data_IF_585690909641
#
_entry.id   IF_585690909641
#
_cell.length_a   1.000
_cell.length_b   1.000
_cell.length_c   1.000
_cell.angle_alpha   90.00
_cell.angle_beta   90.00
_cell.angle_gamma   90.00
#
_symmetry.space_group_name_H-M   'P 1'
#
loop_
_entity.id
_entity.type
_entity.pdbx_description
1 polymer ?
#
# COMPACT_ATOMS: atom_id res chain seq x y z
N UNK A 1 -8.48 -13.69 -4.18
CA UNK A 1 -7.07 -12.65 -4.36
C UNK A 1 -8.06 -11.39 -4.14
N UNK A 2 -7.61 -10.31 -2.95
CA UNK A 2 -8.06 -9.29 -2.80
C UNK A 2 -7.22 -8.16 -3.31
N UNK A 3 -6.07 -8.26 -2.73
CA UNK A 3 -4.81 -7.35 -3.31
C UNK A 3 -3.44 -7.80 -3.74
N UNK A 4 -2.82 -7.15 -4.48
CA UNK A 4 -1.39 -7.65 -4.46
C UNK A 4 -0.71 -6.13 -4.64
N UNK A 5 0.39 -6.35 -3.74
CA UNK A 5 1.69 -5.53 -3.82
C UNK A 5 2.65 -6.18 -4.17
N UNK A 6 3.50 -5.69 -5.44
CA UNK A 6 4.38 -6.19 -5.65
C UNK A 6 3.80 -7.59 -6.38
N UNK A 7 5.10 -8.53 -5.64
CA UNK A 7 4.81 -10.19 -5.52
C UNK A 7 3.96 -10.47 -4.37
N UNK A 8 3.70 -9.54 -3.09
CA UNK A 8 2.58 -10.38 -2.15
C UNK A 8 1.01 -9.57 -2.50
N UNK A 9 1.18 -11.54 -2.48
CA UNK A 9 -0.80 -11.20 -2.10
C UNK A 9 -1.63 -11.63 -1.04
N UNK A 10 -2.22 -10.39 -0.95
CA UNK A 10 -3.79 -9.90 -0.19
C UNK A 10 -4.53 -11.49 -0.62
N UNK A 11 -4.70 -12.37 0.62
CA UNK A 11 -5.87 -13.82 0.83
C UNK A 11 -5.99 -14.00 1.83
N UNK A 12 -7.00 -14.50 2.29
CA UNK A 12 -7.43 -15.72 3.51
C UNK A 12 -6.16 -15.82 3.96
N UNK A 13 -5.68 -16.49 3.16
CA UNK A 13 -4.49 -17.67 3.85
C UNK A 13 -3.42 -16.98 4.08
N UNK A 14 -3.29 -15.69 4.05
CA UNK A 14 -1.65 -14.87 3.76
C UNK A 14 -2.10 -13.58 5.00
N UNK A 15 -2.52 -12.38 4.33
CA UNK A 15 -2.92 -11.16 5.22
C UNK A 15 -4.22 -10.99 4.65
N UNK A 16 -5.36 -10.94 5.26
CA UNK A 16 -6.34 -10.63 5.06
C UNK A 16 -6.89 -9.08 5.59
N UNK A 17 -6.97 -8.21 5.10
CA UNK A 17 -7.36 -6.61 5.49
C UNK A 17 -9.36 -6.93 5.75
N UNK A 18 -9.41 -6.14 6.39
CA UNK A 18 -11.21 -6.02 6.20
C UNK A 18 -11.77 -5.34 5.50
N UNK A 19 -11.15 -3.44 5.60
CA UNK A 19 -11.34 -2.92 4.79
C UNK A 19 -10.17 -2.14 4.44
N UNK A 20 -10.70 -1.35 3.39
CA UNK A 20 -9.42 -0.23 2.16
C UNK A 20 -10.07 0.80 2.36
N UNK A 21 -9.93 1.63 3.73
CA UNK A 21 -9.53 2.96 3.59
C UNK A 21 -8.67 3.83 2.45
N UNK A 22 -8.86 4.42 1.69
CA UNK A 22 -7.99 5.40 0.99
C UNK A 22 -8.38 7.22 1.22
N UNK A 23 -7.26 7.48 1.19
CA UNK A 23 -7.45 9.25 1.67
C UNK A 23 -6.80 9.72 0.44
N UNK A 24 -7.66 10.78 -0.81
CA UNK A 24 -6.72 11.82 -1.16
C UNK A 24 -7.03 13.00 -0.94
N UNK A 25 -5.82 13.86 -1.02
CA UNK A 25 -6.14 14.69 -0.54
C UNK A 25 -5.98 15.60 -2.18
N UNK A 26 -6.16 17.12 -2.21
CA UNK A 26 -6.05 17.89 -3.33
C UNK A 26 -5.74 19.24 -2.70
N UNK A 27 -4.68 19.85 -3.43
CA UNK A 27 -4.35 21.60 -3.12
C UNK A 27 -5.21 22.47 -4.01
N UNK A 28 -5.82 23.48 -2.72
CA UNK A 28 -6.58 24.17 -2.96
C UNK A 28 -6.49 25.25 -2.09
N UNK A 29 -4.90 26.09 -2.43
CA UNK A 29 -4.75 27.11 -1.65
C UNK A 29 -5.92 28.28 -1.47
N UNK A 30 -5.75 28.87 -0.39
CA UNK A 30 -6.75 30.00 -0.77
C UNK A 30 -6.11 31.43 -0.71
N UNK A 31 -6.73 32.77 -1.41
CA UNK A 31 -6.21 33.84 -1.68
C UNK A 31 -7.30 34.65 -1.21
N UNK A 32 -7.48 35.93 0.33
CA UNK A 32 -8.56 36.45 0.46
C UNK A 32 -8.66 37.58 -0.30
N UNK A 33 -9.93 38.30 -0.53
CA UNK A 33 -10.27 39.35 -1.19
C UNK A 33 -10.74 40.19 -0.70
N UNK A 34 -11.17 41.55 -0.59
CA UNK A 34 -11.80 42.80 0.33
C UNK A 34 -13.18 42.51 -0.39
N UNK A 35 -14.22 42.37 0.87
CA UNK A 35 -15.33 42.33 0.00
C UNK A 35 -15.75 41.26 -0.51
N UNK A 36 -14.89 40.17 -0.85
CA UNK A 36 -15.28 38.94 -1.66
C UNK A 36 -15.13 37.64 -1.19
N UNK A 37 -15.93 36.51 -1.54
CA UNK A 37 -15.70 35.01 -0.76
C UNK A 37 -14.08 34.73 -1.55
N UNK A 38 -13.01 34.07 -0.55
CA UNK A 38 -11.60 34.08 -0.93
C UNK A 38 -11.91 33.25 -2.06
N UNK A 39 -10.90 33.81 -2.82
CA UNK A 39 -10.59 32.84 -4.39
C UNK A 39 -9.95 31.58 -4.13
N UNK A 40 -10.02 30.05 -4.53
CA UNK A 40 -9.07 29.10 -4.83
C UNK A 40 -9.06 28.33 -5.61
N UNK A 41 -7.26 28.32 -5.41
CA UNK A 41 -6.46 28.21 -6.93
C UNK A 41 -6.10 26.06 -6.71
N UNK A 42 -7.03 25.42 -7.80
CA UNK A 42 -6.33 23.88 -7.64
C UNK A 42 -5.03 23.63 -8.24
N UNK A 43 -3.97 23.63 -7.30
CA UNK A 43 -2.40 23.32 -7.36
C UNK A 43 -2.21 22.10 -7.85
N UNK A 44 -3.04 21.18 -8.29
CA UNK A 44 -3.38 19.49 -8.40
C UNK A 44 -3.67 18.40 -6.93
N UNK A 45 -3.33 17.69 -7.65
CA UNK A 45 -3.60 16.20 -6.53
C UNK A 45 -2.26 16.50 -5.48
N UNK A 46 -2.71 16.37 -4.29
CA UNK A 46 -1.88 16.05 -2.98
C UNK A 46 -1.65 14.84 -2.96
N UNK A 47 -1.15 14.41 -1.55
CA UNK A 47 -0.60 12.92 -0.80
C UNK A 47 -1.85 11.93 -1.10
N UNK A 48 -1.72 10.57 -1.40
CA UNK A 48 -2.71 9.72 -1.61
C UNK A 48 -2.17 8.69 -0.48
N UNK A 49 -2.98 8.04 0.31
CA UNK A 49 -2.87 7.67 1.28
C UNK A 49 -3.71 6.18 1.12
N UNK A 50 -3.35 4.59 1.39
CA UNK A 50 -3.96 3.93 1.67
C UNK A 50 -3.76 3.32 2.92
N UNK A 51 -4.80 3.04 4.11
CA UNK A 51 -4.92 2.01 4.86
C UNK A 51 -5.36 0.64 4.93
N UNK A 52 -4.97 -0.14 5.72
CA UNK A 52 -5.64 -1.84 5.31
C UNK A 52 -5.22 -2.27 6.45
N UNK A 53 -6.38 -1.95 7.46
CA UNK A 53 -6.52 -2.83 9.07
C UNK A 53 -7.13 -4.00 8.28
N UNK A 54 -6.69 -5.13 8.99
CA UNK A 54 -6.94 -6.75 8.81
C UNK A 54 -6.53 -7.47 10.21
N UNK A 55 -6.99 -9.18 10.25
CA UNK A 55 -6.39 -9.71 10.99
C UNK A 55 -6.12 -11.28 11.01
N UNK A 56 -5.56 -11.64 11.36
CA UNK A 56 -4.78 -13.14 11.19
C UNK A 56 -5.13 -13.69 12.22
N UNK A 57 -5.71 -15.02 12.13
CA UNK A 57 -5.80 -15.98 12.87
C UNK A 57 -5.71 -17.08 12.45
N UNK A 58 -3.85 -17.34 13.10
CA UNK A 58 -3.27 -18.75 12.73
C UNK A 58 -3.66 -19.63 12.44
N UNK A 59 -4.63 -20.14 13.67
CA UNK A 59 -5.23 -21.41 13.32
C UNK A 59 -6.44 -21.61 12.27
N UNK A 60 -7.37 -20.52 11.66
CA UNK A 60 -8.23 -20.68 11.08
C UNK A 60 -7.65 -19.70 9.65
N UNK A 61 -6.93 -18.86 10.32
CA UNK A 61 -6.50 -18.38 8.62
C UNK A 61 -5.75 -17.27 8.91
N UNK A 62 -4.77 -17.43 7.81
CA UNK A 62 -3.43 -16.12 7.65
C UNK A 62 -2.45 -16.92 8.22
N UNK A 63 -1.18 -16.46 7.93
CA UNK A 63 -0.14 -17.18 8.01
C UNK A 63 0.81 -15.48 8.77
N UNK A 64 1.12 -16.02 10.24
CA UNK A 64 2.36 -14.72 10.81
C UNK A 64 3.22 -14.20 9.89
N UNK A 65 4.10 -14.96 9.33
CA UNK A 65 5.23 -15.19 8.13
C UNK A 65 4.57 -14.03 7.31
N UNK A 66 3.28 -13.64 7.39
CA UNK A 66 3.09 -12.49 6.08
C UNK A 66 3.38 -11.18 6.71
N UNK A 67 3.38 -10.87 7.91
CA UNK A 67 3.81 -9.91 8.24
C UNK A 67 5.09 -9.56 8.16
N UNK A 68 5.75 -10.55 8.22
CA UNK A 68 7.45 -10.21 8.28
C UNK A 68 8.02 -10.23 7.08
N UNK A 69 6.99 -10.51 6.00
CA UNK A 69 7.47 -10.41 4.65
C UNK A 69 7.02 -9.53 4.57
N UNK A 70 5.84 -8.81 4.77
CA UNK A 70 5.71 -6.77 4.80
C UNK A 70 6.64 -6.30 5.65
N UNK A 71 7.44 -6.47 6.13
CA UNK A 71 8.12 -5.45 6.73
C UNK A 71 9.40 -5.96 6.25
N UNK A 72 10.31 -7.27 5.59
CA UNK A 72 11.37 -6.91 4.61
C UNK A 72 11.30 -6.74 3.49
N UNK A 73 10.02 -6.59 2.92
CA UNK A 73 9.54 -5.39 1.61
C UNK A 73 9.24 -4.21 1.91
N UNK A 74 9.08 -3.36 3.49
CA UNK A 74 9.03 -2.35 3.72
C UNK A 74 10.37 -1.63 4.45
N UNK A 75 11.23 -2.58 4.70
CA UNK A 75 12.83 -2.77 4.95
C UNK A 75 13.72 -2.19 3.40
N UNK A 76 13.42 -2.79 2.46
CA UNK A 76 13.87 -2.43 1.17
C UNK A 76 13.60 -0.87 0.83
N UNK A 77 12.88 -0.03 1.12
CA UNK A 77 12.51 1.47 0.94
C UNK A 77 12.01 1.63 -0.30
N UNK A 78 11.68 -0.06 -1.01
CA UNK A 78 11.19 0.18 -2.76
C UNK A 78 9.86 0.59 -2.60
N UNK A 79 9.63 1.03 -3.68
CA UNK A 79 8.30 1.47 -3.98
C UNK A 79 7.62 0.05 -4.85
N UNK A 80 6.45 -0.18 -4.99
CA UNK A 80 5.88 -1.58 -5.14
C UNK A 80 4.43 -1.24 -5.97
N UNK A 81 4.45 -1.76 -7.01
CA UNK A 81 2.90 -1.76 -7.93
C UNK A 81 2.04 -2.50 -6.99
N UNK A 82 1.13 -1.80 -6.85
CA UNK A 82 -0.48 -2.41 -6.38
C UNK A 82 -1.80 -2.72 -7.28
N UNK A 83 -2.00 -3.77 -7.41
CA UNK A 83 -3.23 -4.33 -7.91
C UNK A 83 -3.94 -4.75 -7.04
N UNK A 84 -5.74 -4.38 -7.58
CA UNK A 84 -6.38 -4.80 -6.84
C UNK A 84 -7.61 -5.99 -6.90
N UNK A 85 -7.70 -6.54 -7.02
CA UNK A 85 -8.45 -7.88 -6.70
C UNK A 85 -9.48 -8.11 -7.90
N UNK A 86 -10.10 -7.05 -8.15
CA UNK A 86 -11.18 -6.52 -9.58
C UNK A 86 -10.22 -6.33 -10.81
N UNK A 87 -8.61 -6.34 -10.36
CA UNK A 87 -7.92 -6.08 -11.80
C UNK A 87 -7.17 -4.50 -11.91
N UNK A 88 -7.65 -3.86 -10.68
CA UNK A 88 -7.36 -2.73 -11.52
C UNK A 88 -5.71 -1.84 -10.75
N UNK A 89 -5.08 -1.65 -11.50
CA UNK A 89 -3.64 -1.45 -11.62
C UNK A 89 -4.10 0.25 -10.69
N UNK A 90 -3.33 -0.21 -9.16
CA UNK A 90 -3.92 1.08 -8.35
C UNK A 90 -2.29 2.52 -8.52
N UNK A 91 -1.45 1.86 -9.22
CA UNK A 91 -0.50 2.48 -8.81
C UNK A 91 1.23 2.28 -8.12
N UNK A 92 2.01 2.74 -7.99
CA UNK A 92 3.12 2.63 -6.68
C UNK A 92 2.72 3.12 -5.45
N UNK A 93 3.25 2.52 -4.51
CA UNK A 93 2.92 1.96 -3.06
C UNK A 93 3.87 2.24 -2.35
N UNK A 94 4.30 2.96 -1.57
CA UNK A 94 5.60 2.01 -0.61
C UNK A 94 4.82 2.01 1.01
N UNK A 95 5.17 1.10 1.51
CA UNK A 95 4.77 0.80 3.25
C UNK A 95 5.37 1.97 3.92
N UNK A 96 4.61 2.49 4.90
CA UNK A 96 5.19 3.46 5.67
C UNK A 96 5.30 3.10 7.06
N UNK A 97 4.01 2.26 7.49
CA UNK A 97 3.90 1.82 8.48
C UNK A 97 3.16 0.30 8.49
N UNK A 98 3.61 -0.51 9.27
CA UNK A 98 3.09 -1.34 10.09
C UNK A 98 2.50 -1.76 11.55
N UNK A 99 1.53 -1.30 12.02
CA UNK A 99 1.40 -2.14 13.20
C UNK A 99 1.01 -3.30 13.71
N UNK A 100 1.02 -4.28 14.80
CA UNK A 100 0.08 -5.37 15.06
C UNK A 100 0.01 -5.59 16.35
N UNK A 101 -1.11 -5.91 16.93
CA UNK A 101 -1.81 -5.95 18.32
C UNK A 101 -1.77 -7.49 18.38
N UNK A 102 -1.09 -8.48 18.90
CA UNK A 102 -1.29 -9.87 19.10
C UNK A 102 -2.23 -10.14 20.70
N UNK A 103 -3.22 -10.98 20.85
CA UNK A 103 -3.61 -10.98 21.42
C UNK A 103 -4.59 -12.64 21.54
N UNK A 104 -4.68 -13.18 22.48
CA UNK A 104 -5.49 -14.49 22.77
C UNK A 104 -4.04 -15.85 22.65
N UNK A 105 -3.01 -15.93 23.95
CA UNK A 105 -1.84 -16.27 23.42
C UNK A 105 -2.25 -17.84 23.96
N UNK A 106 -1.97 -18.61 23.26
CA UNK A 106 -1.47 -20.15 23.82
C UNK A 106 -0.29 -20.42 24.79
N UNK A 107 -0.52 -21.38 25.31
CA UNK A 107 0.00 -21.97 26.42
C UNK A 107 2.11 -21.76 26.43
N UNK A 108 2.36 -21.58 24.53
CA UNK A 108 3.88 -21.80 24.04
C UNK A 108 4.03 -20.01 23.85
N UNK A 109 3.03 -19.44 24.34
CA UNK A 109 3.46 -18.24 23.70
C UNK A 109 2.98 -17.55 22.28
N UNK A 110 2.65 -18.49 21.80
CA UNK A 110 1.74 -18.02 20.18
C UNK A 110 0.74 -17.52 20.41
N UNK A 111 0.38 -16.07 19.35
CA UNK A 111 -0.77 -15.48 19.37
C UNK A 111 -2.28 -16.49 18.66
N UNK A 112 -3.30 -16.39 19.27
CA UNK A 112 -4.61 -16.98 18.27
C UNK A 112 -4.74 -15.80 17.56
N UNK A 113 -4.96 -14.38 17.98
CA UNK A 113 -5.40 -13.68 17.60
C UNK A 113 -4.36 -12.47 17.07
N UNK A 114 -4.08 -12.21 15.70
CA UNK A 114 -3.31 -10.49 15.62
C UNK A 114 -4.07 -9.62 14.23
N UNK A 115 -3.97 -8.31 15.68
CA UNK A 115 -4.98 -7.62 14.52
C UNK A 115 -3.32 -6.60 13.72
N UNK A 116 -3.38 -6.08 12.85
CA UNK A 116 -2.73 -5.56 11.54
C UNK A 116 -3.37 -4.14 11.06
N UNK A 117 -2.50 -3.33 11.29
CA UNK A 117 -2.65 -1.95 10.49
C UNK A 117 -1.88 -1.61 9.44
N UNK A 118 -1.64 -1.44 8.22
CA UNK A 118 -0.88 -1.12 7.27
C UNK A 118 -0.87 -0.16 6.33
N UNK A 119 -0.38 0.74 6.58
CA UNK A 119 -0.36 2.33 5.72
C UNK A 119 0.89 2.40 4.36
N UNK A 120 -0.14 2.78 3.77
CA UNK A 120 1.02 2.84 2.15
C UNK A 120 0.81 4.16 1.80
N UNK A 121 1.67 4.65 1.22
CA UNK A 121 1.92 5.96 0.33
C UNK A 121 2.09 5.84 -0.76
N UNK A 122 1.34 6.14 -1.92
CA UNK A 122 1.41 6.44 -3.31
C UNK A 122 2.92 7.69 -3.33
N UNK A 123 3.28 7.17 -4.22
CA UNK A 123 4.99 7.61 -4.42
C UNK A 123 4.68 8.30 -5.88
N UNK A 124 3.96 7.84 -7.01
CA UNK A 124 3.67 8.30 -8.38
C UNK A 124 2.95 9.09 -8.89
N UNK A 125 3.59 10.58 -8.90
CA UNK A 125 2.75 11.61 -9.66
C UNK A 125 1.26 11.43 -10.76
N UNK A 126 0.98 10.23 -10.89
CA UNK A 126 0.06 9.88 -11.82
C UNK A 126 0.64 9.48 -13.40
N UNK A 127 1.82 9.30 -13.32
CA UNK A 127 2.05 8.99 -14.51
C UNK A 127 2.62 7.53 -14.20
N UNK A 128 1.89 6.44 -14.50
CA UNK A 128 1.80 5.23 -14.34
C UNK A 128 3.05 4.31 -15.93
N UNK A 129 2.25 5.43 -16.70
CA UNK A 129 2.90 4.72 -18.06
C UNK A 129 4.38 4.90 -18.16
N UNK A 130 5.15 5.62 -17.48
CA UNK A 130 6.88 5.38 -17.27
C UNK A 130 6.79 4.30 -16.65
N UNK A 131 6.63 3.56 -15.66
CA UNK A 131 7.17 2.44 -14.98
C UNK A 131 7.20 0.98 -16.13
N UNK A 132 6.34 0.98 -17.27
CA UNK A 132 6.11 0.33 -18.52
C UNK A 132 7.21 0.74 -18.77
N UNK A 133 8.16 2.03 -19.31
CA UNK A 133 9.33 2.22 -20.19
C UNK A 133 10.42 2.01 -19.21
N UNK A 134 10.72 1.91 -18.13
CA UNK A 134 11.84 2.21 -17.12
C UNK A 134 11.92 0.53 -17.10
N UNK A 135 11.01 0.19 -16.68
CA UNK A 135 11.39 -1.45 -16.85
C UNK A 135 11.56 -2.42 -17.96
N UNK A 136 10.80 -1.70 -19.24
CA UNK A 136 11.36 -2.55 -20.21
C UNK A 136 12.97 -2.21 -20.60
N UNK A 137 13.34 -0.83 -20.40
CA UNK A 137 14.15 -0.41 -20.26
C UNK A 137 15.78 -1.32 -20.12
N UNK A 138 15.20 -1.93 -18.42
CA UNK A 138 16.56 -2.32 -18.02
C UNK A 138 16.55 -3.83 -18.16
N UNK A 139 15.47 -4.34 -18.88
CA UNK A 139 15.17 -5.91 -19.76
C UNK A 139 16.16 -5.78 -20.76
N UNK A 140 15.95 -4.38 -21.11
CA UNK A 140 16.53 -4.57 -23.39
C UNK A 140 17.88 -4.19 -22.93
N UNK A 141 18.64 -3.93 -21.93
CA UNK A 141 20.29 -3.54 -21.27
C UNK A 141 20.49 -5.43 -21.14
N UNK A 142 20.24 -5.72 -20.91
CA UNK A 142 20.15 -6.69 -19.83
C UNK A 142 20.40 -8.18 -21.31
N UNK A 143 19.16 -7.70 -22.39
CA UNK A 143 19.32 -8.61 -23.60
C UNK A 143 20.62 -7.85 -24.49
N UNK A 144 20.86 -7.15 -24.58
CA UNK A 144 21.80 -6.75 -25.37
C UNK A 144 23.23 -7.14 -25.35
N UNK A 145 23.26 -7.76 -24.01
CA UNK A 145 24.85 -8.31 -23.48
C UNK A 145 24.85 -9.58 -23.23
N UNK A 146 24.23 -10.78 -23.72
CA UNK A 146 24.11 -11.69 -23.96
C UNK A 146 24.22 -11.98 -25.79
#
# INVERSE_FOLDING_TARGET
>A
MMLALGMFVFSLHTAAYQEMQRQTDWRHPSSNRIGAQPARQFLGRGEDAITLPGIILPELAGTTLSLDALRLMADTGKAWPMVEGTGRLCGLWVIENLTETRSLFFADGAARRIEFNLALKRIDDGRIDLLGSSISTGLNILRGLL
#
